data_IF_640945404074
#
_entry.id   IF_640945404074
#
_cell.length_a   1.000
_cell.length_b   1.000
_cell.length_c   1.000
_cell.angle_alpha   90.00
_cell.angle_beta   90.00
_cell.angle_gamma   90.00
#
_symmetry.space_group_name_H-M   'P 1'
#
loop_
_entity.id
_entity.type
_entity.pdbx_description
1 polymer ?
#
# COMPACT_ATOMS: atom_id res chain seq x y z
N UNK A 1 35.52 -16.08 49.51
CA UNK A 1 34.01 -16.49 49.39
C UNK A 1 33.54 -17.21 50.47
N UNK A 2 32.70 -17.31 50.64
CA UNK A 2 32.29 -17.52 52.33
C UNK A 2 31.51 -18.91 52.09
N UNK A 3 31.48 -19.78 52.81
CA UNK A 3 30.29 -20.92 52.60
C UNK A 3 28.70 -20.71 52.51
N UNK A 4 28.48 -19.10 52.91
CA UNK A 4 26.93 -18.00 52.84
C UNK A 4 27.24 -17.71 51.71
N UNK A 5 28.18 -16.90 51.28
CA UNK A 5 27.78 -16.31 49.65
C UNK A 5 28.03 -17.18 48.67
N UNK A 6 28.32 -18.47 49.17
CA UNK A 6 27.66 -19.97 47.62
C UNK A 6 27.00 -20.28 47.95
N UNK A 7 26.04 -20.61 49.21
CA UNK A 7 24.45 -21.00 49.32
C UNK A 7 23.70 -20.19 48.84
N UNK A 8 23.93 -18.21 49.00
CA UNK A 8 23.36 -17.19 48.64
C UNK A 8 23.23 -17.46 46.91
N UNK A 9 24.31 -17.72 46.16
CA UNK A 9 24.52 -17.51 44.63
C UNK A 9 23.81 -18.92 44.71
N UNK A 10 23.92 -19.89 44.60
CA UNK A 10 22.91 -21.27 44.59
C UNK A 10 21.39 -20.61 44.23
N UNK A 11 21.36 -19.91 45.76
CA UNK A 11 19.61 -19.82 45.95
C UNK A 11 19.21 -18.91 44.75
N UNK A 12 19.72 -17.93 43.97
CA UNK A 12 19.34 -16.95 43.29
C UNK A 12 19.76 -17.64 41.47
N UNK A 13 20.88 -18.41 41.67
CA UNK A 13 20.64 -19.21 40.35
C UNK A 13 19.11 -20.33 40.66
N UNK A 14 18.62 -21.11 41.36
CA UNK A 14 17.41 -21.25 41.35
C UNK A 14 16.37 -20.71 41.24
N UNK A 15 16.06 -19.49 41.25
CA UNK A 15 15.19 -18.32 42.00
C UNK A 15 15.44 -18.35 39.91
N UNK A 16 16.34 -18.03 39.08
CA UNK A 16 16.00 -17.64 37.43
C UNK A 16 15.95 -18.94 37.07
N UNK A 17 16.52 -19.78 37.55
CA UNK A 17 15.60 -21.19 36.72
C UNK A 17 14.41 -21.53 36.83
N UNK A 18 14.04 -20.81 37.88
CA UNK A 18 12.57 -21.55 38.40
C UNK A 18 11.81 -20.23 37.90
N UNK A 19 11.80 -19.12 37.37
CA UNK A 19 11.64 -18.15 36.53
C UNK A 19 11.50 -18.38 35.54
N UNK A 20 12.43 -18.44 34.76
CA UNK A 20 12.79 -19.37 33.33
C UNK A 20 12.00 -20.39 32.92
N UNK A 21 11.67 -21.18 33.91
CA UNK A 21 10.15 -22.19 33.23
C UNK A 21 9.32 -22.26 34.14
N UNK A 22 8.38 -20.95 34.29
CA UNK A 22 7.35 -20.68 35.10
C UNK A 22 6.72 -21.02 36.40
N UNK A 23 7.68 -21.67 37.18
CA UNK A 23 7.65 -23.21 38.54
C UNK A 23 7.23 -21.67 39.29
N UNK A 24 5.75 -21.62 39.36
CA UNK A 24 5.73 -20.81 40.69
C UNK A 24 5.80 -21.24 42.05
N UNK A 25 5.89 -22.47 41.87
CA UNK A 25 5.71 -23.51 43.76
C UNK A 25 6.72 -22.95 44.11
N UNK A 26 8.19 -23.12 43.36
CA UNK A 26 9.49 -23.13 43.67
C UNK A 26 9.92 -21.68 44.12
N UNK A 27 9.06 -20.85 43.16
CA UNK A 27 9.12 -19.25 43.63
C UNK A 27 8.80 -18.81 45.11
N UNK A 28 7.57 -20.09 45.51
CA UNK A 28 6.79 -19.66 46.91
C UNK A 28 8.23 -20.14 47.72
N UNK A 29 9.01 -21.10 47.47
CA UNK A 29 9.85 -21.68 48.36
C UNK A 29 10.54 -20.30 48.39
N UNK A 30 11.43 -19.67 47.39
CA UNK A 30 12.90 -19.07 47.14
C UNK A 30 12.51 -17.46 47.64
N UNK A 31 11.44 -17.08 47.41
CA UNK A 31 11.15 -15.42 47.75
C UNK A 31 10.40 -15.35 49.05
N UNK A 32 10.70 -14.74 50.12
CA UNK A 32 10.51 -13.96 51.18
C UNK A 32 8.54 -13.61 51.11
N UNK A 33 8.07 -13.73 51.52
CA UNK A 33 6.52 -13.46 51.84
C UNK A 33 6.47 -11.86 51.94
N UNK A 34 7.48 -11.16 52.87
CA UNK A 34 7.52 -9.72 52.87
C UNK A 34 8.27 -9.02 51.85
N UNK A 35 8.46 -10.08 50.46
CA UNK A 35 9.32 -9.55 49.67
C UNK A 35 9.07 -8.20 49.05
N UNK A 36 10.15 -7.54 49.03
CA UNK A 36 10.01 -6.06 47.93
C UNK A 36 11.04 -5.99 46.60
N UNK A 37 10.09 -5.91 45.16
CA UNK A 37 10.65 -5.19 44.37
C UNK A 37 10.87 -3.99 44.37
N UNK A 38 12.01 -2.78 44.06
CA UNK A 38 12.56 -2.16 44.14
C UNK A 38 12.58 -1.39 42.56
N UNK A 39 12.00 -2.55 41.35
CA UNK A 39 11.85 -2.11 40.25
C UNK A 39 10.70 -2.23 39.38
N UNK A 40 9.56 -2.07 40.19
CA UNK A 40 8.23 -2.55 40.19
C UNK A 40 7.67 -1.48 38.78
N UNK A 41 7.10 -2.21 38.08
CA UNK A 41 6.23 -1.90 36.79
C UNK A 41 5.41 -0.39 37.47
N UNK A 42 4.69 0.31 36.74
CA UNK A 42 3.76 0.81 37.31
C UNK A 42 2.38 0.57 37.60
N UNK A 43 1.47 -0.83 37.03
CA UNK A 43 0.96 -1.54 37.03
C UNK A 43 1.10 -2.83 37.54
N UNK A 44 2.31 -3.00 38.16
CA UNK A 44 2.41 -4.09 38.90
C UNK A 44 2.01 -4.16 39.98
N UNK A 45 1.32 -4.88 40.59
CA UNK A 45 0.83 -5.83 41.80
C UNK A 45 2.51 -5.78 42.99
N UNK A 46 2.48 -5.59 44.21
CA UNK A 46 3.58 -5.52 45.00
C UNK A 46 3.87 -6.70 45.77
N UNK A 47 4.83 -6.93 46.15
CA UNK A 47 5.13 -8.05 46.63
C UNK A 47 4.86 -9.73 45.89
N UNK A 48 5.18 -10.72 46.77
CA UNK A 48 5.54 -12.35 45.80
C UNK A 48 4.50 -12.22 45.12
N UNK A 49 3.14 -12.25 45.40
CA UNK A 49 2.16 -12.47 44.29
C UNK A 49 2.49 -11.89 43.34
N UNK A 50 2.36 -10.88 43.74
CA UNK A 50 2.15 -9.43 41.98
C UNK A 50 3.45 -10.20 41.32
N UNK A 51 5.22 -10.64 41.67
CA UNK A 51 5.98 -11.13 41.02
C UNK A 51 5.72 -12.34 40.28
N UNK A 52 4.81 -13.18 40.99
CA UNK A 52 4.28 -14.56 40.22
C UNK A 52 3.27 -14.25 39.28
N UNK A 53 2.41 -13.58 39.39
CA UNK A 53 1.53 -12.56 38.30
C UNK A 53 2.64 -12.27 37.34
N UNK A 54 3.45 -11.31 37.20
CA UNK A 54 4.07 -10.90 36.35
C UNK A 54 4.83 -12.29 35.69
N UNK A 55 5.57 -13.11 36.18
CA UNK A 55 6.34 -14.26 35.71
C UNK A 55 4.76 -15.06 34.56
N UNK A 56 3.63 -15.17 35.34
CA UNK A 56 2.80 -15.85 34.50
C UNK A 56 2.41 -15.32 33.52
N UNK A 57 2.20 -13.69 33.06
CA UNK A 57 1.95 -13.13 32.42
C UNK A 57 2.92 -13.68 31.33
N UNK A 58 4.07 -12.56 31.60
CA UNK A 58 5.03 -13.33 30.85
C UNK A 58 5.37 -14.47 29.93
N UNK A 59 4.85 -15.56 30.44
CA UNK A 59 5.06 -17.06 29.84
C UNK A 59 3.89 -17.09 29.34
N UNK A 60 2.40 -16.68 29.33
CA UNK A 60 1.27 -16.56 28.71
C UNK A 60 1.40 -15.08 27.17
N UNK A 61 2.71 -14.44 27.19
CA UNK A 61 2.90 -13.94 25.74
C UNK A 61 3.95 -14.49 25.15
N UNK A 62 4.88 -14.98 25.96
CA UNK A 62 6.27 -15.54 25.22
C UNK A 62 6.45 -16.94 25.48
N UNK A 63 6.98 -17.54 24.29
CA UNK A 63 7.71 -19.29 24.04
C UNK A 63 9.05 -19.03 24.32
N UNK A 64 10.01 -20.30 24.54
CA UNK A 64 11.51 -20.63 24.59
C UNK A 64 11.97 -19.71 25.74
N UNK A 65 11.36 -19.52 26.77
CA UNK A 65 11.74 -18.55 27.55
C UNK A 65 12.89 -19.23 28.36
N UNK A 66 14.07 -18.34 28.24
CA UNK A 66 15.28 -18.72 29.06
C UNK A 66 16.12 -17.73 29.65
N UNK A 67 16.77 -18.19 30.63
CA UNK A 67 17.60 -17.08 31.44
C UNK A 67 19.07 -18.02 31.43
N UNK A 68 19.80 -16.86 31.04
CA UNK A 68 21.41 -17.26 31.17
C UNK A 68 21.95 -16.30 31.58
N UNK A 69 22.31 -17.26 33.01
CA UNK A 69 23.33 -16.15 34.35
C UNK A 69 24.77 -16.27 33.76
N UNK A 70 25.11 -14.88 33.30
CA UNK A 70 26.33 -15.15 32.60
C UNK A 70 27.38 -14.75 34.18
N UNK A 71 27.20 -13.44 34.96
CA UNK A 71 28.00 -13.88 36.02
C UNK A 71 27.18 -13.61 37.41
N UNK A 72 27.87 -13.62 38.27
CA UNK A 72 27.14 -13.78 39.90
C UNK A 72 28.57 -13.28 40.92
N UNK A 73 28.51 -12.50 41.62
CA UNK A 73 29.15 -11.77 42.58
C UNK A 73 28.44 -11.87 43.77
N UNK A 74 28.77 -12.57 44.83
CA UNK A 74 28.06 -12.36 46.10
C UNK A 74 28.95 -11.72 47.75
N UNK A 75 28.44 -11.08 48.20
CA UNK A 75 29.40 -10.07 49.38
C UNK A 75 28.17 -10.08 50.49
N UNK A 76 28.40 -10.98 51.35
CA UNK A 76 27.45 -11.45 52.63
C UNK A 76 25.83 -11.64 52.42
N UNK A 77 24.73 -11.00 52.16
CA UNK A 77 23.55 -10.53 51.93
C UNK A 77 23.24 -10.65 50.81
N UNK A 78 24.10 -10.18 49.72
CA UNK A 78 23.18 -9.65 48.84
C UNK A 78 24.80 -10.77 47.77
N UNK A 79 23.35 -10.43 46.39
CA UNK A 79 24.12 -11.31 45.67
C UNK A 79 23.89 -10.43 43.69
N UNK A 80 24.88 -10.02 43.37
CA UNK A 80 24.02 -9.07 42.38
C UNK A 80 25.02 -10.50 41.09
N UNK A 81 23.35 -10.22 39.83
CA UNK A 81 23.79 -11.25 39.21
C UNK A 81 23.48 -10.50 37.56
N UNK A 82 24.58 -10.98 36.70
CA UNK A 82 24.11 -10.33 35.17
C UNK A 82 23.86 -11.03 34.61
N UNK A 83 22.38 -10.81 33.71
CA UNK A 83 21.54 -12.28 33.21
C UNK A 83 21.23 -11.92 31.71
N UNK A 84 21.14 -13.03 30.76
CA UNK A 84 20.66 -12.77 29.71
C UNK A 84 19.19 -13.80 29.41
N UNK A 85 18.30 -12.73 28.87
CA UNK A 85 16.72 -13.18 28.63
C UNK A 85 16.79 -13.82 26.89
N UNK A 86 16.76 -14.61 26.57
CA UNK A 86 15.46 -14.87 25.28
C UNK A 86 14.34 -15.80 25.17
N UNK A 87 13.64 -14.97 24.45
CA UNK A 87 12.38 -16.01 24.23
C UNK A 87 11.63 -15.45 23.40
N UNK A 88 10.53 -15.57 22.61
CA UNK A 88 9.87 -15.72 21.78
C UNK A 88 8.58 -15.23 21.60
N UNK A 89 8.28 -13.64 21.00
CA UNK A 89 7.25 -12.94 21.20
C UNK A 89 6.05 -13.61 20.06
N UNK A 90 5.00 -14.68 20.83
CA UNK A 90 4.37 -15.04 19.66
C UNK A 90 3.18 -15.54 19.95
N UNK A 91 2.69 -15.49 21.51
CA UNK A 91 1.42 -16.00 21.81
C UNK A 91 0.24 -14.68 22.11
N UNK A 92 0.60 -13.61 23.01
CA UNK A 92 0.16 -12.69 23.76
C UNK A 92 0.18 -11.53 23.53
N UNK A 93 -0.53 -10.44 23.95
CA UNK A 93 0.28 -9.47 23.94
C UNK A 93 1.04 -8.93 25.15
N UNK A 94 2.42 -8.36 25.11
CA UNK A 94 3.59 -8.34 26.09
C UNK A 94 3.58 -6.89 25.82
N UNK A 95 3.30 -5.67 27.40
CA UNK A 95 3.86 -4.46 27.02
C UNK A 95 3.16 -3.40 26.47
N UNK A 96 2.10 -4.23 25.59
CA UNK A 96 0.76 -3.26 24.85
C UNK A 96 1.35 -3.46 23.19
N UNK A 97 1.93 -4.49 23.26
CA UNK A 97 3.02 -5.45 22.23
C UNK A 97 1.61 -5.97 21.86
N UNK A 98 1.68 -6.60 20.35
CA UNK A 98 0.75 -7.68 19.59
C UNK A 98 2.15 -8.78 19.41
N UNK A 99 1.88 -10.13 19.73
CA UNK A 99 3.16 -10.83 18.85
C UNK A 99 3.18 -10.63 17.55
N UNK A 100 4.32 -11.40 17.34
CA UNK A 100 5.38 -11.42 16.06
C UNK A 100 5.97 -12.23 15.48
N UNK A 101 5.70 -13.43 16.33
CA UNK A 101 7.08 -14.77 16.10
C UNK A 101 8.35 -13.91 16.34
N UNK A 102 9.00 -12.83 16.79
CA UNK A 102 9.84 -12.45 16.67
C UNK A 102 11.06 -12.54 18.03
N UNK A 103 11.87 -13.03 18.11
CA UNK A 103 13.18 -13.42 19.01
C UNK A 103 13.58 -12.01 20.22
N UNK A 104 13.32 -11.99 20.83
CA UNK A 104 13.27 -11.22 22.22
C UNK A 104 14.89 -11.39 23.15
N UNK A 105 15.59 -10.54 22.92
CA UNK A 105 16.77 -10.68 23.91
C UNK A 105 16.86 -9.27 25.10
N UNK A 106 16.92 -9.84 25.94
CA UNK A 106 16.96 -8.79 26.87
C UNK A 106 18.35 -9.39 28.32
N UNK A 107 18.70 -7.52 28.06
CA UNK A 107 20.07 -8.30 29.30
C UNK A 107 19.35 -7.33 30.72
N UNK A 108 20.13 -7.93 32.05
CA UNK A 108 19.86 -6.86 33.39
C UNK A 108 20.97 -7.32 34.04
N UNK A 109 20.81 -6.73 34.70
CA UNK A 109 22.20 -6.69 36.55
C UNK A 109 21.25 -6.31 37.42
N UNK A 110 20.59 -7.49 38.12
CA UNK A 110 19.96 -7.53 39.34
C UNK A 110 20.60 -7.72 40.36
N UNK A 111 20.58 -7.30 42.00
CA UNK A 111 20.62 -7.59 43.24
C UNK A 111 19.56 -7.88 43.79
N UNK A 112 19.76 -9.08 44.45
CA UNK A 112 18.92 -9.54 45.37
C UNK A 112 19.23 -9.64 47.02
N UNK A 113 18.71 -9.28 47.86
CA UNK A 113 19.33 -9.13 49.49
C UNK A 113 18.30 -10.55 49.61
N UNK A 114 19.09 -11.72 50.61
CA UNK A 114 18.84 -12.75 51.08
C UNK A 114 19.11 -12.52 52.76
N UNK A 115 17.71 -12.67 53.23
CA UNK A 115 17.04 -13.17 54.57
C UNK A 115 16.68 -14.36 54.75
N UNK A 116 17.11 -15.12 56.00
CA UNK A 116 16.41 -16.32 56.51
C UNK A 116 16.64 -17.33 55.13
N UNK A 117 17.74 -17.12 54.45
CA UNK A 117 17.55 -18.54 53.26
C UNK A 117 16.76 -17.84 52.21
N UNK A 118 15.66 -16.84 51.93
CA UNK A 118 14.65 -16.54 51.10
C UNK A 118 15.58 -14.90 50.74
N UNK A 119 14.48 -14.98 49.11
CA UNK A 119 15.07 -13.47 48.81
C UNK A 119 14.09 -12.65 48.91
N UNK A 120 14.56 -11.44 49.92
CA UNK A 120 13.29 -10.80 50.56
C UNK A 120 13.52 -9.20 50.05
N UNK A 121 14.44 -9.00 49.11
CA UNK A 121 14.53 -7.94 48.27
C UNK A 121 15.35 -8.06 46.52
N UNK A 122 15.14 -7.48 45.65
CA UNK A 122 15.75 -7.11 44.60
C UNK A 122 15.22 -5.89 43.94
N UNK A 123 16.69 -5.48 43.13
CA UNK A 123 16.95 -4.35 42.47
C UNK A 123 17.15 -4.38 41.14
N UNK A 124 16.65 -4.36 40.34
CA UNK A 124 16.69 -4.40 38.68
C UNK A 124 16.96 -3.40 37.95
N UNK A 125 18.11 -3.32 37.37
CA UNK A 125 18.51 -2.15 36.51
C UNK A 125 19.16 -3.24 35.10
N UNK A 126 18.33 -3.04 34.03
CA UNK A 126 17.84 -3.58 32.49
C UNK A 126 17.74 -2.95 31.47
N UNK A 127 17.72 -3.09 30.14
CA UNK A 127 16.96 -3.42 28.88
C UNK A 127 15.36 -4.22 29.33
N UNK A 128 14.63 -3.65 30.03
CA UNK A 128 13.38 -3.67 30.17
C UNK A 128 12.41 -3.78 29.15
N UNK A 129 10.94 -2.99 29.30
CA UNK A 129 9.85 -2.95 28.64
C UNK A 129 9.99 -2.12 27.65
N UNK A 130 10.99 -1.10 27.74
CA UNK A 130 11.21 0.10 26.94
C UNK A 130 12.05 0.49 26.12
N UNK A 131 13.21 -0.78 25.93
CA UNK A 131 14.02 -1.26 24.84
C UNK A 131 13.38 -2.50 23.91
N UNK A 132 12.40 -3.70 24.91
CA UNK A 132 11.71 -4.30 23.90
C UNK A 132 10.58 -3.67 22.92
N UNK A 133 9.79 -2.48 23.30
CA UNK A 133 9.34 -1.51 22.84
C UNK A 133 10.02 -0.71 21.42
N UNK A 134 11.18 -0.20 22.16
CA UNK A 134 12.06 0.43 21.41
C UNK A 134 12.49 -0.55 20.39
N UNK A 135 12.90 -1.51 20.28
CA UNK A 135 12.93 -3.24 19.48
C UNK A 135 12.26 -3.45 18.88
N UNK A 136 11.28 -3.43 18.94
CA UNK A 136 9.97 -3.93 17.81
C UNK A 136 9.55 -2.43 16.71
N UNK A 137 9.37 -1.26 17.64
CA UNK A 137 9.58 0.01 16.60
C UNK A 137 10.38 0.15 15.92
N UNK A 138 11.65 -0.33 16.05
CA UNK A 138 13.01 -0.31 15.18
C UNK A 138 12.31 -1.46 14.18
N UNK A 139 12.21 -2.72 14.25
CA UNK A 139 11.72 -4.03 13.70
C UNK A 139 10.39 -3.03 12.60
N UNK A 140 9.72 -2.62 13.07
CA UNK A 140 8.37 -1.90 12.21
C UNK A 140 8.59 -1.10 11.17
N UNK A 141 9.82 0.00 11.54
CA UNK A 141 10.28 0.43 10.90
C UNK A 141 11.04 0.16 9.52
N UNK A 142 12.05 -0.91 9.92
CA UNK A 142 12.85 -1.31 8.69
C UNK A 142 12.14 -1.79 7.90
N UNK A 143 10.55 -2.47 8.02
CA UNK A 143 9.91 -3.72 7.54
C UNK A 143 9.09 -2.78 6.28
N UNK A 144 8.59 -1.26 7.24
CA UNK A 144 7.78 -0.38 6.37
C UNK A 144 9.26 0.76 5.24
N UNK A 145 10.28 0.85 5.73
CA UNK A 145 10.92 1.23 4.78
C UNK A 145 11.45 0.18 3.86
N UNK A 146 11.04 -0.69 3.93
CA UNK A 146 11.36 -2.37 3.02
C UNK A 146 10.30 -1.89 2.05
N UNK A 147 9.22 -2.39 2.99
CA UNK A 147 7.97 -2.23 1.50
C UNK A 147 7.94 -0.77 0.95
N UNK A 148 8.15 0.40 1.48
CA UNK A 148 8.27 0.96 0.65
C UNK A 148 9.06 0.90 -0.48
N UNK A 149 9.95 0.82 0.08
CA UNK A 149 10.92 0.65 -1.20
C UNK A 149 10.80 -0.31 -2.70
N UNK A 150 10.43 -1.41 -2.09
CA UNK A 150 9.50 -2.70 -3.28
C UNK A 150 8.03 -1.89 -3.79
N UNK A 151 7.61 -0.38 -3.16
CA UNK A 151 6.58 0.12 -3.91
C UNK A 151 7.39 0.88 -5.16
N UNK A 152 8.21 1.84 -4.32
CA UNK A 152 9.16 2.11 -5.26
C UNK A 152 9.73 1.93 -6.69
N UNK A 153 9.98 0.60 -6.55
CA UNK A 153 10.67 -0.78 -7.62
C UNK A 153 9.36 -1.04 -8.96
N UNK A 154 8.08 -0.94 -8.32
CA UNK A 154 7.21 -1.27 -8.79
C UNK A 154 6.45 0.02 -9.62
N UNK A 155 6.41 1.17 -8.67
CA UNK A 155 5.98 2.13 -9.57
C UNK A 155 7.23 2.36 -10.62
N UNK A 156 7.96 2.53 -10.21
CA UNK A 156 9.71 2.58 -11.64
C UNK A 156 9.47 1.57 -12.93
N UNK A 157 8.78 0.61 -12.56
CA UNK A 157 8.29 -0.37 -13.43
C UNK A 157 7.11 -0.36 -14.66
N UNK A 158 5.97 0.01 -13.49
CA UNK A 158 5.14 0.66 -14.16
C UNK A 158 5.03 1.59 -15.18
N UNK A 159 5.53 2.64 -14.65
CA UNK A 159 5.83 4.13 -15.23
C UNK A 159 6.48 3.55 -16.48
N UNK A 160 7.11 2.62 -16.68
CA UNK A 160 8.49 2.01 -17.51
C UNK A 160 7.32 1.51 -18.56
N UNK A 161 6.35 0.94 -18.36
CA UNK A 161 5.02 0.85 -19.21
C UNK A 161 4.42 1.48 -19.78
N UNK A 162 4.62 2.79 -19.21
CA UNK A 162 3.45 3.87 -19.89
C UNK A 162 4.14 4.42 -21.03
N UNK A 163 3.66 5.23 -21.72
CA UNK A 163 4.62 5.71 -23.09
C UNK A 163 5.47 6.54 -22.50
N UNK A 164 6.63 6.58 -23.19
CA UNK A 164 7.54 7.60 -22.40
C UNK A 164 7.94 8.74 -23.79
N UNK A 165 7.13 8.78 -24.36
CA UNK A 165 7.00 10.31 -25.66
C UNK A 165 5.39 10.07 -26.06
N UNK A 166 5.00 11.61 -25.69
CA UNK A 166 4.35 11.57 -26.62
C UNK A 166 3.95 11.53 -27.76
N UNK A 167 3.06 11.12 -28.99
CA UNK A 167 2.94 11.08 -30.25
C UNK A 167 3.41 12.43 -30.98
N UNK A 168 4.23 12.82 -31.68
CA UNK A 168 4.26 14.17 -32.40
C UNK A 168 3.44 14.03 -33.59
N UNK A 169 2.42 14.46 -33.81
CA UNK A 169 1.30 14.34 -35.03
C UNK A 169 1.14 16.18 -35.93
N UNK A 170 1.21 16.36 -37.09
CA UNK A 170 1.60 17.57 -37.79
C UNK A 170 -0.11 18.11 -37.72
N UNK A 171 -0.33 18.99 -36.76
CA UNK A 171 -1.81 19.52 -36.88
C UNK A 171 -2.79 18.86 -35.60
N UNK A 172 -2.01 18.51 -34.85
CA UNK A 172 -2.27 17.89 -33.60
C UNK A 172 -2.34 17.96 -32.23
N UNK A 173 -2.93 18.60 -31.19
CA UNK A 173 -1.85 18.29 -29.76
C UNK A 173 -2.13 17.30 -29.03
N UNK A 174 -1.86 16.18 -28.72
CA UNK A 174 -2.02 15.83 -27.53
C UNK A 174 -1.79 16.02 -26.01
N UNK A 175 -2.45 15.78 -25.04
CA UNK A 175 -1.58 16.19 -23.81
C UNK A 175 -2.31 15.02 -22.51
N UNK A 176 -1.19 14.14 -22.57
CA UNK A 176 -2.11 12.92 -21.47
C UNK A 176 -1.30 13.44 -19.93
N UNK A 177 -2.20 13.21 -18.75
CA UNK A 177 -1.96 13.17 -17.54
C UNK A 177 -2.46 11.87 -16.99
N UNK A 178 -1.29 11.81 -15.92
CA UNK A 178 -1.43 9.99 -15.24
C UNK A 178 -0.82 10.56 -13.32
N UNK A 179 -1.63 10.30 -12.22
CA UNK A 179 -1.56 10.36 -11.37
C UNK A 179 -2.26 9.02 -10.88
N UNK A 180 -1.16 8.15 -10.01
CA UNK A 180 -2.06 7.47 -9.25
C UNK A 180 -2.35 8.04 -8.09
N UNK A 181 -3.13 7.34 -7.00
CA UNK A 181 -3.88 7.68 -5.81
C UNK A 181 -2.73 6.82 -4.70
N UNK A 182 -1.57 5.95 -5.29
CA UNK A 182 -1.38 5.40 -3.94
C UNK A 182 0.17 5.19 -4.78
N UNK A 183 1.15 4.57 -4.39
CA UNK A 183 2.65 4.54 -4.75
C UNK A 183 2.52 3.79 -6.52
N UNK A 184 1.19 2.79 -6.51
CA UNK A 184 0.79 2.27 -7.89
C UNK A 184 -0.44 2.28 -8.24
N UNK A 185 -0.77 2.14 -9.27
CA UNK A 185 -2.29 2.51 -9.65
C UNK A 185 -2.81 1.46 -10.86
N UNK A 186 -4.19 1.28 -11.14
CA UNK A 186 -4.73 0.74 -12.14
C UNK A 186 -5.41 1.38 -13.04
N UNK A 187 -4.89 2.62 -13.47
CA UNK A 187 -5.39 3.60 -14.35
C UNK A 187 -4.25 3.80 -15.40
N UNK A 188 -4.39 3.68 -16.88
CA UNK A 188 -3.07 3.87 -17.70
C UNK A 188 -3.92 4.22 -18.99
N UNK A 189 -2.86 4.73 -19.74
CA UNK A 189 -3.14 5.42 -21.24
C UNK A 189 -1.69 5.28 -22.01
N UNK A 190 -2.27 4.46 -23.20
CA UNK A 190 -1.33 3.90 -24.24
C UNK A 190 -1.54 4.68 -25.61
N UNK A 191 -0.71 4.49 -26.70
CA UNK A 191 -0.68 5.10 -27.92
C UNK A 191 0.32 3.69 -28.74
N UNK A 192 -0.22 3.68 -29.96
CA UNK A 192 -0.01 2.50 -30.79
C UNK A 192 0.38 3.29 -32.44
N UNK A 193 1.36 3.05 -32.73
CA UNK A 193 1.75 3.59 -34.57
C UNK A 193 1.38 2.92 -35.41
N UNK A 194 0.51 2.79 -36.18
CA UNK A 194 -0.44 1.40 -36.90
C UNK A 194 -0.15 2.12 -38.09
N UNK A 195 -0.35 1.25 -39.04
CA UNK A 195 -0.01 1.74 -41.10
C UNK A 195 -0.88 2.76 -41.39
N UNK A 196 -0.22 3.47 -42.12
CA UNK A 196 -0.75 4.65 -43.02
C UNK A 196 -1.20 6.10 -41.88
N UNK A 197 -0.20 5.84 -41.17
CA UNK A 197 0.05 7.22 -40.18
C UNK A 197 -0.87 7.37 -39.27
N UNK A 198 -2.31 6.20 -38.81
CA UNK A 198 -2.96 6.25 -38.08
C UNK A 198 -2.55 6.13 -36.80
N UNK A 199 -3.01 5.94 -35.51
CA UNK A 199 -2.64 6.64 -34.08
C UNK A 199 -3.57 5.57 -33.26
N UNK A 200 -3.80 4.55 -32.71
CA UNK A 200 -4.11 4.22 -31.64
C UNK A 200 -4.43 4.65 -30.52
N UNK A 201 -5.06 4.73 -29.78
CA UNK A 201 -5.36 5.65 -28.59
C UNK A 201 -6.29 4.84 -27.40
N UNK A 202 -5.32 4.60 -26.14
CA UNK A 202 -6.12 3.98 -25.30
C UNK A 202 -6.54 4.48 -23.59
N UNK A 203 -7.20 4.94 -23.07
CA UNK A 203 -7.32 5.28 -21.92
C UNK A 203 -8.24 3.40 -21.12
N UNK A 204 -8.09 3.59 -19.86
CA UNK A 204 -8.40 2.49 -18.58
C UNK A 204 -7.87 2.29 -17.83
N UNK A 205 -8.81 1.57 -17.19
CA UNK A 205 -8.69 1.47 -15.63
C UNK A 205 -8.91 -0.27 -15.73
N UNK A 206 -7.74 -0.48 -14.41
CA UNK A 206 -7.90 -1.75 -13.79
C UNK A 206 -8.62 -2.35 -12.35
N UNK A 207 -9.43 -2.80 -12.25
CA UNK A 207 -10.69 -3.03 -11.12
C UNK A 207 -9.50 -3.34 -9.76
N UNK A 208 -9.90 -1.75 -8.83
CA UNK A 208 -9.08 -2.09 -7.56
C UNK A 208 -7.99 -0.70 -7.36
N UNK A 209 -7.25 -1.27 -6.27
CA UNK A 209 -5.99 -0.10 -6.41
C UNK A 209 -4.91 -0.71 -5.54
N UNK A 210 -3.90 -0.05 -5.79
CA UNK A 210 -2.10 -0.48 -5.78
C UNK A 210 -2.23 -1.61 -6.25
N UNK A 211 -0.96 -2.69 -5.95
CA UNK A 211 -0.28 -3.38 -6.45
C UNK A 211 -0.83 -4.84 -7.23
N UNK A 212 -2.13 -5.12 -6.97
CA UNK A 212 -2.69 -6.06 -8.25
C UNK A 212 -3.20 -5.35 -9.38
N UNK A 213 -4.01 -4.15 -9.09
CA UNK A 213 -4.73 -3.39 -10.18
C UNK A 213 -3.58 -2.76 -11.26
N UNK A 214 -2.21 -2.97 -10.61
CA UNK A 214 -0.68 -2.32 -11.37
C UNK A 214 -0.50 -3.53 -12.18
N UNK A 215 -0.73 -4.91 -11.46
CA UNK A 215 0.01 -6.12 -12.34
C UNK A 215 -1.01 -6.08 -13.44
N UNK A 216 -1.88 -5.78 -12.86
CA UNK A 216 -2.80 -6.42 -14.04
C UNK A 216 -3.03 -5.16 -15.27
N UNK A 217 -2.78 -4.26 -15.24
CA UNK A 217 -2.86 -2.84 -16.18
C UNK A 217 -1.62 -3.17 -16.62
N UNK A 218 -0.86 -3.88 -16.10
CA UNK A 218 1.09 -3.58 -16.84
C UNK A 218 0.53 -4.77 -17.83
N UNK A 219 -0.42 -5.68 -17.62
CA UNK A 219 -0.77 -6.85 -18.33
C UNK A 219 -1.41 -6.65 -19.45
N UNK A 220 -2.26 -5.80 -19.38
CA UNK A 220 -3.15 -5.15 -20.33
C UNK A 220 -2.69 -4.35 -21.37
N UNK A 221 -1.82 -3.16 -20.67
CA UNK A 221 -1.07 -2.93 -21.99
C UNK A 221 0.05 -3.72 -23.01
N UNK A 222 0.43 -4.38 -22.29
CA UNK A 222 1.58 -5.49 -22.99
C UNK A 222 0.87 -6.24 -24.37
N UNK A 223 -1.03 -6.40 -23.91
CA UNK A 223 -1.84 -7.43 -24.48
C UNK A 223 -2.18 -6.41 -25.55
N UNK A 224 -2.87 -5.22 -25.48
CA UNK A 224 -3.09 -4.04 -26.28
C UNK A 224 -1.63 -3.74 -27.37
N UNK A 225 -0.73 -3.24 -26.44
CA UNK A 225 0.23 -3.37 -27.86
C UNK A 225 0.47 -4.60 -28.78
N UNK A 226 0.69 -5.55 -28.31
CA UNK A 226 0.96 -7.17 -28.73
C UNK A 226 -0.31 -7.25 -30.21
N UNK A 227 -1.46 -6.86 -29.84
CA UNK A 227 -2.99 -6.98 -30.85
C UNK A 227 -3.14 -5.89 -31.53
N UNK A 228 -2.52 -4.47 -31.21
CA UNK A 228 -2.48 -3.57 -32.17
C UNK A 228 -1.00 -3.44 -33.36
N UNK A 229 -0.32 -3.99 -33.41
CA UNK A 229 0.32 -4.93 -34.41
C UNK A 229 0.15 -5.30 -35.23
N UNK A 230 -1.22 -5.80 -34.80
CA UNK A 230 -2.03 -5.94 -36.80
C UNK A 230 -2.97 -4.87 -36.83
N UNK A 231 -2.17 -4.02 -37.50
CA UNK A 231 -2.67 -2.65 -38.07
C UNK A 231 -4.05 -2.66 -38.81
N UNK A 232 -4.43 -3.86 -39.37
CA UNK A 232 -5.37 -4.17 -40.10
C UNK A 232 -7.02 -4.34 -38.59
N UNK A 233 -6.46 -4.09 -37.27
CA UNK A 233 -7.85 -4.38 -36.86
C UNK A 233 -8.46 -3.38 -36.36
N UNK A 234 -9.92 -3.60 -36.28
CA UNK A 234 -10.68 -2.49 -35.85
C UNK A 234 -10.18 -2.12 -34.28
N UNK A 235 -10.96 -1.26 -34.13
CA UNK A 235 -11.16 -0.88 -32.40
C UNK A 235 -11.60 -2.24 -31.39
N UNK A 236 -12.67 -2.66 -31.85
CA UNK A 236 -13.59 -3.62 -31.40
C UNK A 236 -13.23 -4.84 -31.35
N UNK A 237 -12.77 -5.27 -32.52
CA UNK A 237 -11.59 -6.38 -32.56
C UNK A 237 -10.01 -6.62 -31.84
N UNK A 238 -9.82 -5.32 -31.74
CA UNK A 238 -8.50 -5.11 -30.53
C UNK A 238 -9.18 -5.27 -29.35
N UNK A 239 -10.41 -4.70 -28.56
CA UNK A 239 -11.15 -4.90 -27.73
C UNK A 239 -11.31 -6.53 -27.31
N UNK A 240 -11.87 -7.18 -27.94
CA UNK A 240 -12.76 -8.58 -28.43
C UNK A 240 -10.74 -9.77 -28.02
N UNK A 241 -10.09 -9.51 -28.36
CA UNK A 241 -8.73 -10.19 -28.72
C UNK A 241 -8.05 -10.18 -27.25
N UNK A 242 -8.11 -8.93 -27.00
CA UNK A 242 -7.88 -8.80 -25.67
C UNK A 242 -8.73 -9.46 -24.24
N UNK A 243 -10.08 -8.84 -24.32
CA UNK A 243 -10.78 -9.78 -23.74
C UNK A 243 -10.65 -11.13 -23.32
N UNK A 244 -10.24 -11.53 -24.84
CA UNK A 244 -10.18 -13.44 -24.79
C UNK A 244 -8.64 -13.28 -24.05
N UNK A 245 -7.73 -13.09 -24.01
CA UNK A 245 -6.28 -12.97 -23.67
C UNK A 245 -6.41 -12.64 -22.02
N UNK A 246 -7.00 -12.01 -21.72
CA UNK A 246 -7.37 -11.74 -19.88
C UNK A 246 -8.36 -12.41 -19.08
N UNK A 247 -9.49 -13.60 -19.82
CA UNK A 247 -9.99 -13.99 -19.34
C UNK A 247 -9.30 -15.33 -18.57
N UNK A 248 -7.63 -15.29 -19.27
CA UNK A 248 -7.18 -16.56 -18.36
C UNK A 248 -6.23 -16.07 -17.47
N UNK A 249 -6.04 -14.90 -17.14
CA UNK A 249 -4.32 -14.35 -17.01
C UNK A 249 -5.08 -13.49 -15.97
N UNK A 250 -5.75 -12.88 -15.50
CA UNK A 250 -6.28 -12.19 -14.56
C UNK A 250 -7.46 -12.78 -13.56
N UNK A 251 -7.15 -12.26 -12.15
CA UNK A 251 -8.22 -13.29 -11.20
C UNK A 251 -9.56 -12.99 -11.90
N UNK A 252 -10.56 -13.91 -10.89
CA UNK A 252 -11.80 -13.94 -11.52
C UNK A 252 -12.20 -12.73 -11.22
N UNK A 253 -12.26 -12.05 -9.91
CA UNK A 253 -13.07 -10.98 -9.65
C UNK A 253 -12.34 -9.41 -9.82
N UNK A 254 -11.48 -9.57 -11.16
CA UNK A 254 -10.88 -8.41 -11.86
C UNK A 254 -10.99 -8.61 -13.28
N UNK A 255 -11.46 -6.78 -13.69
CA UNK A 255 -11.53 -6.69 -15.01
C UNK A 255 -10.77 -5.51 -15.17
N UNK A 256 -10.92 -4.90 -16.40
CA UNK A 256 -10.28 -3.57 -16.68
C UNK A 256 -11.29 -3.10 -17.88
N UNK A 257 -11.74 -1.82 -17.46
CA UNK A 257 -12.50 -0.79 -18.18
C UNK A 257 -11.35 -0.36 -19.22
N UNK A 258 -11.87 -0.02 -20.70
CA UNK A 258 -10.95 0.24 -21.58
C UNK A 258 -11.97 0.80 -22.85
N UNK A 259 -11.41 2.35 -23.14
CA UNK A 259 -11.68 3.15 -24.34
C UNK A 259 -10.81 3.02 -25.32
N UNK A 260 -10.48 2.73 -26.58
CA UNK A 260 -9.62 2.38 -27.68
C UNK A 260 -10.32 2.87 -28.55
N UNK A 261 -9.66 3.72 -29.19
CA UNK A 261 -9.89 4.76 -30.44
C UNK A 261 -9.08 4.96 -31.54
N UNK A 262 -8.80 4.81 -32.74
CA UNK A 262 -8.35 4.82 -34.10
C UNK A 262 -8.19 6.60 -34.68
N UNK A 263 -7.06 7.29 -34.31
CA UNK A 263 -7.64 8.28 -35.29
C UNK A 263 -6.68 8.37 -36.20
N UNK A 264 -7.27 8.57 -37.72
CA UNK A 264 -6.39 9.11 -38.63
C UNK A 264 -6.22 10.62 -38.84
N UNK A 265 -4.99 11.27 -39.03
CA UNK A 265 -4.78 12.04 -38.24
C UNK A 265 -4.71 13.23 -39.81
N UNK A 266 -4.89 13.21 -40.79
CA UNK A 266 -4.99 13.60 -42.06
C UNK A 266 -6.49 14.05 -42.15
N UNK A 267 -7.42 12.37 -42.08
CA UNK A 267 -8.73 13.20 -42.26
C UNK A 267 -9.77 13.45 -40.75
N UNK A 268 -8.63 13.41 -40.03
CA UNK A 268 -9.60 13.64 -38.48
C UNK A 268 -10.80 12.80 -38.24
N UNK A 269 -10.58 11.55 -38.83
CA UNK A 269 -11.34 10.49 -38.15
C UNK A 269 -11.05 9.60 -37.52
N UNK A 270 -11.97 9.47 -36.38
CA UNK A 270 -11.75 8.78 -34.78
C UNK A 270 -13.08 7.64 -34.90
N UNK A 271 -12.46 6.46 -35.26
CA UNK A 271 -13.24 5.12 -35.20
C UNK A 271 -12.67 4.75 -33.87
N UNK A 272 -13.98 4.30 -32.63
CA UNK A 272 -13.56 3.90 -31.45
C UNK A 272 -14.32 2.78 -31.25
N UNK A 273 -14.15 2.01 -29.96
CA UNK A 273 -14.57 1.40 -29.44
C UNK A 273 -14.40 1.11 -27.97
N UNK A 274 -15.96 0.93 -26.87
CA UNK A 274 -15.95 0.90 -25.36
C UNK A 274 -15.97 -0.32 -24.77
N UNK A 275 -15.13 -0.55 -24.13
CA UNK A 275 -15.27 -1.74 -23.21
C UNK A 275 -15.95 -1.40 -21.35
N UNK A 276 -16.44 -0.83 -21.22
CA UNK A 276 -17.42 -0.02 -20.27
C UNK A 276 -16.60 1.10 -19.38
N UNK A 277 -15.55 1.63 -20.16
CA UNK A 277 -15.10 3.25 -19.96
C UNK A 277 -16.04 4.18 -19.75
N UNK A 278 -15.85 5.00 -18.92
CA UNK A 278 -16.36 6.43 -18.76
C UNK A 278 -16.37 6.73 -20.26
N UNK A 279 -17.16 7.93 -20.46
CA UNK A 279 -17.55 8.32 -22.10
C UNK A 279 -16.59 9.43 -22.09
N UNK A 280 -15.87 9.15 -23.26
CA UNK A 280 -14.82 10.51 -23.82
C UNK A 280 -16.32 11.98 -24.14
N UNK A 281 -15.67 13.36 -23.61
CA UNK A 281 -16.21 14.27 -24.22
C UNK A 281 -15.69 15.06 -25.75
N UNK A 282 -16.63 14.95 -26.59
CA UNK A 282 -15.84 15.75 -28.10
C UNK A 282 -16.30 17.39 -27.61
N UNK A 283 -15.61 18.02 -27.91
CA UNK A 283 -15.66 19.84 -27.82
C UNK A 283 -16.06 20.33 -29.10
N UNK A 284 -16.87 20.79 -29.06
CA UNK A 284 -17.40 21.87 -30.37
C UNK A 284 -18.24 22.56 -30.31
N UNK A 285 -16.90 24.12 -30.34
CA UNK A 285 -17.24 25.24 -30.06
C UNK A 285 -17.35 25.44 -28.21
N UNK A 286 -18.69 25.51 -27.87
CA UNK A 286 -19.20 25.55 -26.72
C UNK A 286 -20.02 24.61 -26.12
N UNK A 287 -19.98 23.54 -26.58
CA UNK A 287 -20.66 22.22 -26.26
C UNK A 287 -19.75 20.97 -26.20
N UNK A 288 -20.21 19.89 -25.23
CA UNK A 288 -19.51 18.72 -24.74
C UNK A 288 -20.38 17.58 -25.55
N UNK A 289 -20.38 16.29 -26.47
CA UNK A 289 -20.91 15.45 -26.64
C UNK A 289 -20.40 14.38 -25.99
N UNK A 290 -21.30 13.53 -25.32
CA UNK A 290 -20.23 12.39 -25.17
C UNK A 290 -19.91 10.82 -26.26
N UNK A 291 -18.69 10.74 -25.94
CA UNK A 291 -18.33 9.37 -27.41
C UNK A 291 -19.26 8.28 -27.08
N UNK A 292 -20.21 7.78 -26.95
CA UNK A 292 -20.81 6.56 -26.77
C UNK A 292 -20.98 5.27 -27.74
N UNK A 293 -19.91 4.48 -27.14
CA UNK A 293 -20.33 3.10 -28.27
C UNK A 293 -20.79 2.11 -26.44
N UNK A 294 -21.24 0.79 -27.09
CA UNK A 294 -21.38 0.04 -25.78
C UNK A 294 -20.54 -1.45 -26.07
N UNK A 295 -20.25 -1.28 -24.89
CA UNK A 295 -19.48 -2.75 -24.34
C UNK A 295 -19.04 -3.28 -22.74
N UNK A 296 -18.78 -4.68 -22.82
CA UNK A 296 -18.45 -4.91 -21.07
C UNK A 296 -17.62 -4.55 -21.14
N UNK A 297 -16.91 -4.75 -19.71
CA UNK A 297 -15.52 -4.39 -19.36
C UNK A 297 -14.74 -5.60 -20.11
N UNK A 298 -13.42 -5.94 -19.74
CA UNK A 298 -12.04 -6.77 -20.39
C UNK A 298 -12.48 -7.57 -19.34
N UNK A 299 -11.99 -8.64 -19.48
CA UNK A 299 -11.68 -9.92 -18.56
C UNK A 299 -13.06 -10.25 -17.94
N UNK A 300 -14.03 -10.10 -18.11
CA UNK A 300 -15.61 -10.13 -17.46
C UNK A 300 -16.01 -11.09 -17.84
N UNK A 301 -16.06 -11.67 -19.17
CA UNK A 301 -17.13 -12.25 -20.08
C UNK A 301 -16.64 -13.26 -21.19
N UNK A 302 -16.57 -14.22 -21.56
CA UNK A 302 -15.64 -14.55 -22.95
C UNK A 302 -17.28 -14.34 -24.02
N UNK A 303 -16.19 -14.14 -25.59
CA UNK A 303 -16.83 -14.04 -26.79
C UNK A 303 -17.39 -12.93 -26.23
N UNK A 304 -17.13 -11.93 -26.00
CA UNK A 304 -17.76 -10.00 -26.04
C UNK A 304 -17.16 -9.73 -27.50
N UNK A 305 -18.17 -8.87 -28.07
CA UNK A 305 -18.13 -7.84 -29.25
C UNK A 305 -17.95 -6.38 -28.74
N UNK A 306 -17.92 -5.41 -29.13
CA UNK A 306 -17.69 -4.46 -28.67
C UNK A 306 -18.41 -3.02 -30.00
N UNK A 307 -18.79 -2.79 -29.60
CA UNK A 307 -19.65 -1.85 -30.50
C UNK A 307 -18.85 -0.94 -31.14
N UNK A 308 -18.86 -0.39 -32.44
CA UNK A 308 -17.90 0.25 -33.16
C UNK A 308 -18.79 1.72 -33.41
N UNK A 309 -17.82 2.88 -33.38
CA UNK A 309 -18.57 3.98 -33.17
C UNK A 309 -17.40 5.12 -34.02
N UNK A 310 -17.59 6.05 -34.71
CA UNK A 310 -16.52 7.15 -35.67
C UNK A 310 -16.91 8.37 -35.08
N UNK A 311 -16.26 9.16 -35.58
CA UNK A 311 -16.63 10.30 -35.29
C UNK A 311 -15.10 11.24 -36.45
N UNK A 312 -15.92 12.62 -36.62
CA UNK A 312 -14.90 13.67 -37.15
C UNK A 312 -14.12 14.80 -36.27
N UNK A 313 -13.19 14.84 -35.92
CA UNK A 313 -12.50 16.13 -34.89
C UNK A 313 -12.37 17.12 -35.95
N UNK A 314 -12.80 17.84 -36.10
CA UNK A 314 -12.32 19.28 -37.07
C UNK A 314 -11.79 20.33 -36.39
N UNK A 315 -11.14 21.29 -37.05
CA UNK A 315 -9.91 21.89 -36.98
C UNK A 315 -10.78 22.88 -35.44
N UNK A 316 -9.72 22.63 -34.17
CA UNK A 316 -10.23 23.75 -32.86
C UNK A 316 -11.21 22.80 -31.89
N UNK A 317 -11.01 21.25 -32.20
CA UNK A 317 -12.03 20.42 -31.77
C UNK A 317 -10.77 19.62 -30.69
N UNK A 318 -11.46 19.35 -30.00
CA UNK A 318 -10.97 18.62 -28.91
C UNK A 318 -11.79 17.26 -28.57
N UNK A 319 -11.14 16.05 -28.08
CA UNK A 319 -11.62 15.40 -27.57
C UNK A 319 -10.88 15.05 -25.96
N UNK A 320 -11.65 14.74 -24.87
CA UNK A 320 -11.31 14.60 -23.10
C UNK A 320 -11.63 13.08 -23.45
N UNK A 321 -10.60 12.20 -22.98
CA UNK A 321 -10.46 10.77 -22.20
C UNK A 321 -10.59 10.68 -20.78
N UNK A 322 -11.00 10.54 -19.86
CA UNK A 322 -10.60 10.50 -18.58
C UNK A 322 -11.12 9.58 -17.58
N UNK A 323 -10.22 8.80 -16.85
CA UNK A 323 -10.70 8.00 -15.69
C UNK A 323 -12.02 8.10 -14.32
N UNK A 324 -12.29 7.62 -13.75
CA UNK A 324 -13.47 7.93 -12.80
C UNK A 324 -12.84 9.24 -11.57
N UNK A 325 -11.72 8.50 -11.20
CA UNK A 325 -11.20 9.08 -10.15
C UNK A 325 -10.94 10.25 -10.60
N UNK A 326 -11.54 11.16 -11.79
CA UNK A 326 -11.78 12.53 -11.64
C UNK A 326 -13.17 13.19 -11.23
N UNK A 327 -14.22 12.31 -11.90
CA UNK A 327 -15.43 12.78 -11.48
C UNK A 327 -16.06 11.81 -9.61
N UNK A 328 -15.33 10.97 -9.10
CA UNK A 328 -15.67 10.54 -8.32
C UNK A 328 -14.84 11.18 -6.78
N UNK A 329 -14.24 12.50 -7.19
CA UNK A 329 -13.23 13.12 -6.27
C UNK A 329 -14.38 14.13 -5.39
N UNK A 330 -13.94 14.21 -4.11
CA UNK A 330 -15.01 14.32 -2.89
C UNK A 330 -14.78 15.81 -2.63
N UNK A 331 -15.55 17.03 -2.30
CA UNK A 331 -15.13 17.96 -1.70
C UNK A 331 -15.06 17.75 0.02
N UNK A 332 -14.90 18.58 0.70
CA UNK A 332 -14.43 18.26 2.67
C UNK A 332 -16.02 18.09 2.99
N UNK A 333 -17.23 18.32 2.07
CA UNK A 333 -18.28 18.68 2.74
C UNK A 333 -19.01 16.61 2.38
N UNK A 334 -18.18 16.03 1.36
CA UNK A 334 -18.60 14.72 0.72
C UNK A 334 -19.56 15.08 -0.58
N UNK A 335 -19.34 16.16 -1.32
CA UNK A 335 -19.91 16.35 -2.46
C UNK A 335 -19.35 16.05 -3.61
N UNK A 336 -19.80 15.10 -4.51
CA UNK A 336 -18.71 14.50 -5.45
C UNK A 336 -18.59 15.87 -6.65
N UNK A 337 -17.35 15.36 -7.41
CA UNK A 337 -17.23 16.73 -8.46
C UNK A 337 -18.05 16.12 -9.46
N UNK A 338 -18.62 14.90 -10.08
CA UNK A 338 -19.38 14.92 -10.52
C UNK A 338 -19.45 14.91 -12.33
N UNK A 339 -19.58 14.17 -13.22
CA UNK A 339 -20.31 14.51 -14.62
C UNK A 339 -21.01 15.45 -15.12
N UNK A 340 -21.80 16.17 -14.06
CA UNK A 340 -22.50 17.53 -14.91
C UNK A 340 -21.01 18.79 -14.48
N UNK A 341 -20.73 18.80 -13.75
CA UNK A 341 -19.56 19.80 -13.65
C UNK A 341 -18.25 19.39 -14.68
N UNK A 342 -17.90 18.19 -14.70
CA UNK A 342 -17.20 17.91 -16.35
C UNK A 342 -17.43 18.67 -17.41
N UNK A 343 -18.67 17.65 -17.58
CA UNK A 343 -19.11 18.38 -18.99
C UNK A 343 -18.91 19.57 -18.87
N UNK A 344 -19.56 20.90 -18.21
CA UNK A 344 -19.78 21.87 -17.95
C UNK A 344 -18.33 23.15 -18.23
N UNK A 345 -17.47 22.38 -17.46
CA UNK A 345 -16.46 22.59 -17.68
C UNK A 345 -15.48 22.49 -19.04
N UNK A 346 -15.79 21.25 -19.20
CA UNK A 346 -14.80 20.71 -20.57
C UNK A 346 -15.54 21.93 -21.72
N UNK A 347 -16.49 21.96 -21.24
CA UNK A 347 -17.31 22.99 -22.55
C UNK A 347 -17.15 24.59 -22.16
N UNK A 348 -16.86 24.98 -21.53
CA UNK A 348 -15.82 26.27 -21.32
C UNK A 348 -14.69 26.14 -21.54
N UNK A 349 -13.56 25.52 -21.11
CA UNK A 349 -12.66 25.19 -21.09
C UNK A 349 -12.07 24.52 -22.30
N UNK A 350 -13.03 24.17 -23.63
CA UNK A 350 -12.27 23.91 -24.92
C UNK A 350 -11.68 24.26 -25.80
N UNK A 351 -11.73 25.67 -25.47
CA UNK A 351 -10.73 26.76 -26.14
C UNK A 351 -8.99 27.04 -25.90
N UNK A 352 -9.13 26.49 -24.56
CA UNK A 352 -8.13 26.81 -23.70
C UNK A 352 -6.79 26.27 -24.29
N UNK A 353 -5.20 26.51 -24.24
CA UNK A 353 -4.53 25.78 -24.78
C UNK A 353 -4.29 24.65 -24.36
N UNK A 354 -4.06 24.72 -22.55
CA UNK A 354 -4.27 23.12 -21.96
C UNK A 354 -5.57 23.01 -21.10
N UNK A 355 -6.63 22.24 -22.16
CA UNK A 355 -8.04 21.59 -21.33
C UNK A 355 -7.48 21.24 -19.68
N UNK A 356 -6.46 19.99 -19.98
CA UNK A 356 -5.50 19.34 -18.26
C UNK A 356 -5.46 20.58 -17.90
N UNK A 357 -4.76 20.98 -17.54
CA UNK A 357 -4.28 22.13 -16.46
C UNK A 357 -5.77 22.78 -15.85
N UNK A 358 -5.98 23.39 -16.78
CA UNK A 358 -7.92 24.26 -16.95
C UNK A 358 -8.62 23.27 -15.74
N UNK A 359 -8.88 21.91 -16.32
CA UNK A 359 -9.74 20.78 -15.36
C UNK A 359 -9.41 20.64 -13.82
N UNK A 360 -7.54 20.49 -14.07
CA UNK A 360 -6.84 20.24 -12.92
C UNK A 360 -7.07 21.73 -11.41
N UNK A 361 -6.74 22.32 -12.09
CA UNK A 361 -6.97 23.77 -11.31
C UNK A 361 -8.05 23.62 -10.79
N UNK A 362 -9.29 23.47 -11.55
CA UNK A 362 -10.60 23.19 -11.02
C UNK A 362 -10.64 22.51 -9.63
N UNK A 363 -10.18 20.85 -10.13
CA UNK A 363 -10.27 20.03 -9.26
C UNK A 363 -9.93 20.59 -8.00
N UNK A 364 -8.58 21.29 -8.33
CA UNK A 364 -7.83 21.01 -6.75
C UNK A 364 -8.97 22.33 -5.92
N UNK A 365 -9.11 23.55 -6.69
CA UNK A 365 -9.92 24.03 -6.05
C UNK A 365 -11.06 23.63 -5.30
N UNK A 366 -11.80 22.45 -6.31
CA UNK A 366 -13.14 21.89 -5.13
C UNK A 366 -12.49 20.71 -4.67
N UNK A 367 -12.04 20.26 -4.63
CA UNK A 367 -11.54 19.42 -2.65
C UNK A 367 -10.85 20.05 -2.32
N UNK A 368 -10.04 21.25 -2.30
CA UNK A 368 -9.82 22.18 -1.34
C UNK A 368 -8.47 21.63 -0.15
N UNK A 369 -7.76 21.87 0.02
CA UNK A 369 -6.05 21.92 0.98
C UNK A 369 -6.55 20.47 1.40
N UNK A 370 -5.39 19.61 1.74
CA UNK A 370 -5.32 18.18 2.98
C UNK A 370 -6.37 17.66 2.16
N UNK A 371 -6.66 17.42 0.67
CA UNK A 371 -7.55 16.35 0.19
C UNK A 371 -6.33 15.12 -0.01
N UNK A 372 -7.07 13.95 0.41
CA UNK A 372 -5.94 13.15 0.05
C UNK A 372 -6.78 12.38 -1.23
N UNK A 373 -5.90 12.10 -2.45
CA UNK A 373 -6.91 11.34 -3.45
C UNK A 373 -7.21 9.77 -3.44
N UNK A 374 -8.44 9.06 -3.34
CA UNK A 374 -9.00 8.27 -2.99
C UNK A 374 -8.76 7.38 -4.42
N UNK A 375 -8.84 7.83 -6.04
CA UNK A 375 -8.96 7.15 -6.72
C UNK A 375 -7.77 7.49 -7.71
N UNK A 376 -7.03 6.86 -8.69
CA UNK A 376 -6.11 7.05 -9.76
C UNK A 376 -6.94 8.29 -10.70
N UNK A 377 -5.96 9.27 -11.23
CA UNK A 377 -6.77 10.37 -11.87
C UNK A 377 -6.11 10.22 -13.13
N UNK A 378 -6.39 9.93 -14.22
CA UNK A 378 -6.33 9.91 -16.08
C UNK A 378 -6.63 10.73 -16.81
N UNK A 379 -6.52 11.69 -17.39
CA UNK A 379 -6.51 12.88 -18.65
C UNK A 379 -6.02 12.39 -19.46
N UNK A 380 -6.32 12.56 -20.92
CA UNK A 380 -5.53 12.43 -21.89
C UNK A 380 -6.43 13.40 -23.10
N UNK A 381 -6.03 14.33 -23.62
CA UNK A 381 -6.85 15.05 -24.80
C UNK A 381 -6.19 15.00 -26.00
N UNK A 382 -6.73 15.18 -26.94
CA UNK A 382 -7.05 14.93 -28.54
C UNK A 382 -7.11 16.18 -28.83
N UNK A 383 -6.55 17.26 -29.74
CA UNK A 383 -7.16 18.28 -30.36
C UNK A 383 -6.56 18.46 -31.87
N UNK A 384 -7.68 19.27 -32.62
CA UNK A 384 -7.23 19.00 -33.92
C UNK A 384 -6.77 21.18 -33.86
N UNK A 385 -5.24 21.15 -33.86
CA UNK A 385 -4.90 22.39 -34.14
C UNK A 385 -5.06 23.46 -35.13
N UNK A 386 -4.85 22.51 -36.41
CA UNK A 386 -4.63 22.88 -37.36
C UNK A 386 -5.87 22.43 -38.33
N UNK A 387 -6.03 23.31 -40.02
CA UNK A 387 -7.21 22.96 -41.16
C UNK A 387 -6.44 21.44 -41.10
N UNK A 388 -7.65 20.37 -41.30
CA UNK A 388 -6.92 19.17 -42.01
C UNK A 388 -6.90 19.73 -43.17
N UNK A 389 -5.92 18.86 -44.22
CA UNK A 389 -5.58 18.99 -45.29
C UNK A 389 -6.64 17.83 -46.60
#
# INVERSE_FOLDING_TARGET
MSSEEEKNMALVRRFWEAQANADLDTLDDLIAPDFVDHSLQPDQEPGREGYKQQVAEQHAALSDVRCIVEDQVAKGDKVVTRITWRSIHDRGEYFGLMPRDTEVEVTSMTIHRIKGGKIAEEWSEGSGSAEVAQAHLLLEMRERERVEQDLRVARSIQQASLPREVPKLVGWQIVPYCQPAREVGGDFYDFHYLSEGRLGLVVGDATGKGVPAALVMTGVCAFLGGVATDSSASPGEVLARVNEALLTRIPPNMFVTCFYAILDPESGHLLYANAGHDLPYLCRGDDAEELRARGMPLGLMPEMSYEEKETVLDAGEAALFYSDGLVEAHDPKGEMFGFPRLQALVAQHSKEHSLVDSLLEELYSFVGEGWEQDDDITLLTLRCSAPLS
#
